data_IF_900085638833
#
_entry.id   IF_900085638833
#
_cell.length_a   1.000
_cell.length_b   1.000
_cell.length_c   1.000
_cell.angle_alpha   90.00
_cell.angle_beta   90.00
_cell.angle_gamma   90.00
#
_symmetry.space_group_name_H-M   'P 1'
#
loop_
_entity.id
_entity.type
_entity.pdbx_description
1 polymer ?
#
# COMPACT_ATOMS: atom_id res chain seq x y z
N UNK A 1 42.77 10.21 66.21
CA UNK A 1 41.74 11.21 66.15
C UNK A 1 42.47 11.78 64.58
N UNK A 2 41.17 11.99 63.83
CA UNK A 2 40.98 12.35 62.89
C UNK A 2 42.37 13.75 61.96
N UNK A 3 42.32 13.27 60.94
CA UNK A 3 42.57 13.84 59.68
C UNK A 3 42.81 15.58 59.61
N UNK A 4 43.68 16.04 59.37
CA UNK A 4 43.80 17.38 58.48
C UNK A 4 43.91 17.31 56.96
N UNK A 5 43.25 17.24 56.10
CA UNK A 5 43.53 17.09 54.72
C UNK A 5 43.99 18.46 54.07
N UNK A 6 45.63 18.76 53.75
CA UNK A 6 46.45 18.74 52.70
C UNK A 6 45.57 19.81 51.00
N UNK A 7 44.82 20.75 51.09
CA UNK A 7 44.47 21.22 49.81
C UNK A 7 45.54 21.39 48.93
N UNK A 8 45.59 19.90 48.18
CA UNK A 8 46.24 20.07 47.04
C UNK A 8 45.79 20.95 46.09
N UNK A 9 45.99 22.18 45.65
CA UNK A 9 45.15 23.15 44.61
C UNK A 9 45.24 22.54 43.14
N UNK A 10 44.34 21.67 42.41
CA UNK A 10 44.10 21.38 41.70
C UNK A 10 44.61 22.33 40.28
N UNK A 11 45.49 21.25 39.58
CA UNK A 11 45.84 22.29 38.10
C UNK A 11 45.11 22.33 37.09
N UNK A 12 44.78 24.08 37.22
CA UNK A 12 43.93 24.73 36.19
C UNK A 12 43.84 23.59 34.90
N UNK A 13 42.40 23.08 34.53
CA UNK A 13 42.27 22.18 33.27
C UNK A 13 42.82 23.00 32.21
N UNK A 14 43.52 22.82 31.00
CA UNK A 14 43.47 23.80 29.99
C UNK A 14 42.12 24.38 29.05
N UNK A 15 42.03 25.41 29.23
CA UNK A 15 40.93 25.94 28.53
C UNK A 15 41.21 25.83 27.10
N UNK A 16 40.39 25.36 26.58
CA UNK A 16 40.41 24.46 24.75
C UNK A 16 40.94 23.13 24.72
N UNK A 17 39.80 22.11 24.76
CA UNK A 17 39.75 20.75 24.09
C UNK A 17 40.11 21.35 22.78
N UNK A 18 41.37 21.96 22.61
CA UNK A 18 41.51 21.96 20.99
C UNK A 18 42.96 21.33 21.07
N UNK A 19 42.38 20.39 20.05
CA UNK A 19 43.37 19.33 19.58
C UNK A 19 44.81 19.63 19.43
N UNK A 20 45.86 18.66 19.27
CA UNK A 20 47.26 19.27 19.31
C UNK A 20 47.15 19.37 17.68
N UNK A 21 48.04 20.33 17.10
CA UNK A 21 48.06 21.26 15.76
C UNK A 21 48.74 20.14 14.65
N UNK A 22 49.48 18.78 15.09
CA UNK A 22 49.37 17.88 14.46
C UNK A 22 48.10 16.88 14.05
N UNK A 23 47.32 16.74 14.72
CA UNK A 23 45.95 16.03 14.82
C UNK A 23 44.67 17.19 13.66
N UNK A 24 44.81 18.36 13.91
CA UNK A 24 44.16 19.54 12.91
C UNK A 24 43.68 18.89 11.36
N UNK A 25 45.15 18.35 10.94
CA UNK A 25 44.73 18.28 9.14
C UNK A 25 44.03 16.72 9.20
N UNK A 26 43.83 15.69 10.16
CA UNK A 26 42.51 14.64 10.57
C UNK A 26 41.62 14.88 10.51
N UNK A 27 40.99 15.64 11.61
CA UNK A 27 40.01 16.52 11.81
C UNK A 27 39.46 17.02 10.81
N UNK A 28 40.54 18.16 9.94
CA UNK A 28 40.07 18.80 8.46
C UNK A 28 38.71 18.05 7.94
N UNK A 29 40.30 16.59 7.72
CA UNK A 29 39.73 15.73 6.80
C UNK A 29 38.11 15.10 6.88
N UNK A 30 37.70 15.14 8.22
CA UNK A 30 36.79 14.29 8.48
C UNK A 30 35.62 15.30 8.77
N UNK A 31 35.75 16.72 9.03
CA UNK A 31 34.99 18.17 8.83
C UNK A 31 34.67 18.41 7.60
N UNK A 32 35.41 18.10 6.75
CA UNK A 32 35.19 18.06 4.85
C UNK A 32 34.50 16.88 4.31
N UNK A 33 34.29 16.24 5.09
CA UNK A 33 32.95 14.80 4.17
C UNK A 33 32.08 16.10 4.11
N UNK A 34 31.65 16.01 2.70
CA UNK A 34 30.46 16.59 1.84
C UNK A 34 29.43 16.24 2.45
N UNK A 35 28.66 16.68 3.38
CA UNK A 35 27.07 15.98 3.57
C UNK A 35 27.00 15.45 2.54
N UNK A 36 26.55 14.39 1.75
CA UNK A 36 25.89 13.74 0.73
C UNK A 36 24.56 14.98 0.72
N UNK A 37 24.22 16.10 -0.14
CA UNK A 37 23.54 16.89 -0.18
C UNK A 37 21.81 16.03 -0.12
N UNK A 38 21.57 15.64 0.59
CA UNK A 38 19.95 15.40 1.25
C UNK A 38 18.57 16.18 0.39
N UNK A 39 18.78 16.16 -0.64
CA UNK A 39 17.29 16.79 -1.68
C UNK A 39 16.39 16.42 -1.25
N UNK A 40 16.29 17.30 -0.27
CA UNK A 40 14.78 16.78 0.47
C UNK A 40 14.57 17.94 1.47
N UNK A 41 12.86 18.41 1.99
CA UNK A 41 12.63 19.07 2.65
C UNK A 41 12.89 18.03 4.03
N UNK A 42 13.30 18.67 5.12
CA UNK A 42 13.07 17.90 6.60
C UNK A 42 11.65 18.49 7.21
N UNK A 43 11.09 17.72 7.70
CA UNK A 43 9.94 17.61 8.90
C UNK A 43 10.05 17.47 10.34
N UNK A 44 9.75 18.27 11.01
CA UNK A 44 10.45 17.92 12.54
C UNK A 44 8.75 17.82 13.18
N UNK A 45 8.50 17.31 14.26
CA UNK A 45 7.23 16.85 14.84
C UNK A 45 7.61 17.33 16.47
N UNK A 46 6.86 18.13 16.99
CA UNK A 46 6.78 18.62 18.44
C UNK A 46 5.65 18.95 19.04
N UNK A 47 5.89 18.10 20.43
CA UNK A 47 4.68 17.55 21.28
C UNK A 47 5.05 18.62 22.50
N UNK A 48 3.83 18.83 22.98
CA UNK A 48 3.90 19.30 24.46
C UNK A 48 4.17 20.54 24.84
N UNK A 49 4.10 21.66 23.57
CA UNK A 49 4.21 22.89 23.37
C UNK A 49 2.88 23.49 24.87
N UNK A 50 3.49 24.49 25.41
CA UNK A 50 2.87 25.09 26.35
C UNK A 50 1.70 25.95 26.28
N UNK A 51 0.53 26.21 26.31
CA UNK A 51 -0.36 27.09 26.01
C UNK A 51 0.21 28.65 26.59
N UNK A 52 0.06 29.51 24.98
CA UNK A 52 0.32 30.55 24.66
C UNK A 52 1.74 30.97 23.59
N UNK A 53 2.72 29.56 23.51
CA UNK A 53 3.67 29.24 22.73
C UNK A 53 3.18 28.85 20.92
N UNK A 54 2.69 30.44 20.08
CA UNK A 54 1.86 30.46 19.10
C UNK A 54 3.10 30.63 18.13
N UNK A 55 2.27 30.11 16.85
CA UNK A 55 2.89 30.16 15.77
C UNK A 55 4.12 31.32 14.92
N UNK A 56 3.54 32.29 15.50
CA UNK A 56 4.38 33.45 15.04
C UNK A 56 5.93 33.82 16.12
N UNK A 57 5.36 33.21 17.90
CA UNK A 57 6.81 32.87 18.43
C UNK A 57 7.29 31.77 18.65
N UNK A 58 6.89 30.88 17.65
CA UNK A 58 7.68 29.75 17.08
C UNK A 58 8.80 29.92 15.98
N UNK A 59 7.78 30.56 15.29
CA UNK A 59 8.47 31.10 13.81
C UNK A 59 9.93 31.67 14.41
N UNK A 60 9.55 32.44 15.12
CA UNK A 60 10.73 33.68 15.87
C UNK A 60 11.44 33.42 15.94
N UNK A 61 11.49 32.09 16.79
CA UNK A 61 12.35 31.56 18.25
C UNK A 61 13.28 30.28 16.92
N UNK A 62 12.06 29.53 16.07
CA UNK A 62 13.18 28.59 14.73
C UNK A 62 13.89 28.80 14.21
N UNK A 63 13.26 30.35 13.55
CA UNK A 63 14.43 31.45 12.61
C UNK A 63 15.81 31.41 12.90
N UNK A 64 16.54 31.03 14.45
CA UNK A 64 17.68 31.35 14.91
C UNK A 64 18.44 29.83 14.39
N UNK A 65 17.49 28.74 14.25
CA UNK A 65 18.51 27.51 13.52
C UNK A 65 18.11 27.51 12.41
N UNK A 66 17.47 28.70 11.16
CA UNK A 66 17.47 28.70 10.06
C UNK A 66 16.21 29.15 9.42
N UNK A 67 15.87 29.01 8.07
CA UNK A 67 14.73 29.71 7.47
C UNK A 67 13.36 28.51 7.52
N UNK A 68 12.61 28.90 8.05
CA UNK A 68 11.37 27.61 8.54
C UNK A 68 10.53 27.98 7.02
N UNK A 69 10.29 27.14 6.28
CA UNK A 69 9.84 27.29 4.93
C UNK A 69 7.89 26.96 5.36
N UNK A 70 7.64 25.64 6.36
CA UNK A 70 5.99 26.29 6.64
C UNK A 70 6.12 25.86 8.48
N UNK A 71 5.42 25.93 8.90
CA UNK A 71 5.39 25.73 10.34
C UNK A 71 3.46 25.74 10.66
N UNK A 72 2.87 24.73 11.13
CA UNK A 72 1.81 24.63 11.19
C UNK A 72 1.31 24.33 12.93
N UNK A 73 0.66 24.74 14.08
CA UNK A 73 0.07 24.15 14.92
C UNK A 73 -1.41 24.09 15.32
N UNK A 74 -1.53 22.71 15.35
CA UNK A 74 -2.61 21.94 15.52
C UNK A 74 -3.38 22.45 16.74
N UNK A 75 -4.47 23.39 16.37
CA UNK A 75 -5.29 23.68 17.61
C UNK A 75 -6.25 23.61 17.36
N UNK A 76 -7.35 22.87 18.18
CA UNK A 76 -8.91 22.69 18.35
C UNK A 76 -9.65 23.83 18.70
N UNK A 77 -10.84 24.21 17.49
CA UNK A 77 -11.41 25.19 17.71
C UNK A 77 -13.00 25.09 17.78
N UNK A 78 -13.78 25.93 19.34
CA UNK A 78 -14.64 25.06 18.46
C UNK A 78 -15.42 26.19 17.63
N UNK A 79 -16.12 25.53 17.12
CA UNK A 79 -17.32 26.05 15.90
C UNK A 79 -18.46 26.03 16.42
N UNK A 80 -19.06 27.46 16.61
CA UNK A 80 -20.37 27.46 16.79
C UNK A 80 -21.40 26.41 16.00
N UNK A 81 -22.73 25.88 16.34
CA UNK A 81 -23.46 25.15 15.37
C UNK A 81 -23.96 26.03 14.19
N UNK A 82 -24.32 27.45 13.76
CA UNK A 82 -24.78 28.00 12.83
C UNK A 82 -23.38 28.18 11.90
N UNK A 83 -21.79 27.71 12.23
CA UNK A 83 -21.02 28.47 11.24
C UNK A 83 -20.78 26.53 10.89
N UNK A 84 -21.02 25.18 11.35
CA UNK A 84 -21.23 23.84 11.38
C UNK A 84 -21.79 23.30 9.88
N UNK A 85 -21.23 23.08 8.87
CA UNK A 85 -21.69 22.79 7.55
C UNK A 85 -22.67 21.64 7.73
N UNK A 86 -23.77 22.02 7.20
CA UNK A 86 -25.21 20.52 7.66
C UNK A 86 -25.06 19.21 6.71
N UNK A 87 -23.62 19.22 6.10
CA UNK A 87 -23.10 17.87 5.49
C UNK A 87 -21.88 17.44 6.75
N UNK A 88 -21.41 18.38 7.36
CA UNK A 88 -20.29 17.59 7.93
C UNK A 88 -19.97 16.80 8.77
N UNK A 89 -21.17 16.06 9.00
CA UNK A 89 -21.84 14.89 10.16
C UNK A 89 -22.63 13.98 9.41
N UNK A 90 -22.92 14.16 8.47
CA UNK A 90 -23.94 13.19 7.41
C UNK A 90 -23.13 11.82 7.36
N UNK A 91 -24.15 11.15 8.05
CA UNK A 91 -23.27 9.51 8.05
C UNK A 91 -22.74 9.14 9.36
N UNK A 92 -22.42 10.18 10.38
CA UNK A 92 -21.85 9.78 11.42
C UNK A 92 -22.34 8.51 12.14
N UNK A 93 -23.77 8.54 11.84
CA UNK A 93 -23.86 7.61 12.63
C UNK A 93 -24.29 5.85 11.88
N UNK A 94 -23.21 5.87 10.86
CA UNK A 94 -23.08 5.02 10.11
C UNK A 94 -22.05 3.89 11.28
N UNK A 95 -23.12 2.58 11.28
CA UNK A 95 -22.50 1.66 12.02
C UNK A 95 -21.10 1.15 10.55
N UNK A 96 -20.27 0.62 11.94
CA UNK A 96 -18.78 -0.04 11.83
C UNK A 96 -19.09 -1.06 10.90
N UNK A 97 -18.77 -1.24 9.63
CA UNK A 97 -19.09 -2.87 8.72
C UNK A 97 -17.53 -2.76 8.69
N UNK A 98 -17.22 -4.53 9.59
CA UNK A 98 -15.91 -4.78 9.41
C UNK A 98 -15.36 -4.92 8.11
N UNK A 99 -14.20 -4.50 7.90
CA UNK A 99 -13.56 -4.83 6.40
C UNK A 99 -13.81 -6.56 5.96
N UNK A 100 -14.19 -6.58 4.84
CA UNK A 100 -14.22 -7.64 4.19
C UNK A 100 -13.43 -8.18 2.92
N UNK A 101 -12.20 -7.76 2.94
CA UNK A 101 -10.76 -7.80 2.70
C UNK A 101 -10.56 -8.70 2.57
N UNK A 102 -10.16 -9.54 3.67
CA UNK A 102 -9.70 -10.62 3.91
C UNK A 102 -10.56 -12.03 3.29
N UNK A 103 -12.17 -11.79 3.38
CA UNK A 103 -12.90 -12.57 2.62
C UNK A 103 -12.70 -12.56 0.79
N UNK A 104 -12.93 -11.54 0.70
CA UNK A 104 -12.63 -11.22 -0.78
C UNK A 104 -11.64 -11.97 -0.97
N UNK A 105 -9.80 -11.58 -0.74
CA UNK A 105 -8.77 -12.10 -0.83
C UNK A 105 -8.73 -13.63 -0.43
N UNK A 106 -9.50 -14.78 0.25
CA UNK A 106 -9.42 -15.86 0.49
C UNK A 106 -10.08 -16.15 -1.19
N UNK A 107 -11.50 -15.77 -1.51
CA UNK A 107 -12.27 -16.27 -1.98
C UNK A 107 -11.73 -16.44 -3.94
N UNK A 108 -10.72 -14.63 -4.17
CA UNK A 108 -9.93 -14.28 -5.03
C UNK A 108 -8.66 -15.56 -5.09
N UNK A 109 -8.31 -16.08 -4.49
CA UNK A 109 -6.90 -16.99 -3.99
C UNK A 109 -7.57 -19.05 -4.37
N UNK A 110 -9.21 -19.02 -3.62
CA UNK A 110 -9.49 -19.73 -4.14
C UNK A 110 -10.56 -19.90 -5.10
N UNK A 111 -10.36 -19.09 -6.03
CA UNK A 111 -11.31 -19.21 -7.14
C UNK A 111 -10.58 -20.30 -8.16
N UNK A 112 -11.54 -21.31 -8.41
CA UNK A 112 -10.95 -21.89 -9.09
C UNK A 112 -10.74 -21.36 -10.84
N UNK A 113 -9.85 -22.33 -11.57
CA UNK A 113 -8.59 -21.59 -12.40
C UNK A 113 -9.44 -22.12 -13.87
N UNK A 114 -9.50 -21.08 -14.94
CA UNK A 114 -10.23 -21.15 -16.06
C UNK A 114 -9.63 -22.10 -16.84
N UNK A 115 -9.68 -23.74 -17.41
CA UNK A 115 -9.20 -24.39 -18.39
C UNK A 115 -7.95 -23.80 -19.59
N UNK A 116 -7.89 -22.59 -19.96
CA UNK A 116 -6.81 -21.73 -20.51
C UNK A 116 -5.75 -21.84 -19.59
N UNK A 117 -5.85 -20.36 -18.64
CA UNK A 117 -4.91 -20.35 -17.70
C UNK A 117 -4.23 -21.69 -17.09
N UNK A 118 -5.05 -22.83 -16.86
CA UNK A 118 -4.40 -24.14 -16.18
C UNK A 118 -3.53 -24.87 -17.07
N UNK A 119 -4.04 -24.72 -18.59
CA UNK A 119 -2.77 -25.05 -19.57
C UNK A 119 -1.74 -24.55 -19.72
N UNK A 120 -1.93 -23.20 -19.72
CA UNK A 120 -0.60 -22.01 -19.94
C UNK A 120 -0.07 -22.09 -18.52
N UNK A 121 -0.12 -22.29 -17.62
CA UNK A 121 0.73 -22.63 -16.38
C UNK A 121 1.25 -24.02 -16.59
N UNK A 122 0.64 -24.85 -17.07
CA UNK A 122 1.74 -26.37 -17.70
C UNK A 122 2.13 -26.13 -18.58
N UNK A 123 2.23 -25.38 -19.92
CA UNK A 123 3.05 -25.26 -20.89
C UNK A 123 4.54 -24.53 -20.11
N UNK A 124 4.24 -23.95 -19.05
CA UNK A 124 5.22 -23.00 -18.62
C UNK A 124 6.27 -23.32 -17.61
N UNK A 125 5.16 -24.45 -16.79
CA UNK A 125 6.13 -25.46 -15.85
C UNK A 125 7.40 -26.66 -16.47
N UNK A 126 6.69 -26.93 -17.98
CA UNK A 126 7.39 -27.56 -18.72
C UNK A 126 8.64 -27.37 -19.31
N UNK A 127 8.51 -26.12 -19.95
CA UNK A 127 9.12 -25.18 -20.42
C UNK A 127 10.82 -25.05 -19.15
N UNK A 128 10.44 -24.55 -18.11
CA UNK A 128 10.79 -24.02 -17.31
C UNK A 128 12.02 -25.41 -16.73
N UNK A 129 10.82 -26.65 -16.99
CA UNK A 129 11.76 -27.72 -16.27
C UNK A 129 13.00 -28.78 -17.41
N UNK A 130 12.18 -28.64 -19.03
CA UNK A 130 13.44 -28.62 -19.95
C UNK A 130 14.29 -27.87 -19.96
N UNK A 131 14.48 -26.46 -19.69
CA UNK A 131 16.04 -25.52 -19.34
C UNK A 131 16.23 -25.67 -18.04
N UNK A 132 16.20 -27.23 -17.14
CA UNK A 132 17.30 -27.25 -16.38
C UNK A 132 17.46 -28.73 -16.51
N UNK A 133 16.94 -29.55 -17.19
CA UNK A 133 17.36 -30.29 -17.68
C UNK A 133 18.69 -29.93 -18.56
N UNK A 134 18.46 -29.37 -19.39
CA UNK A 134 19.63 -28.53 -20.29
C UNK A 134 20.94 -28.05 -19.84
N UNK A 135 20.43 -27.71 -18.62
CA UNK A 135 21.59 -26.97 -17.90
C UNK A 135 22.23 -28.00 -16.94
N UNK A 136 22.01 -28.81 -16.42
CA UNK A 136 22.57 -30.31 -15.94
C UNK A 136 22.82 -31.27 -16.76
N UNK A 137 22.56 -31.10 -17.94
CA UNK A 137 23.66 -31.66 -19.52
C UNK A 137 24.45 -30.74 -19.68
N UNK A 138 24.93 -30.18 -19.69
CA UNK A 138 25.82 -28.88 -19.27
C UNK A 138 26.93 -29.18 -18.89
N UNK A 139 26.46 -29.28 -17.25
CA UNK A 139 27.49 -29.63 -16.56
C UNK A 139 27.86 -31.10 -16.53
N UNK A 140 26.94 -31.99 -16.80
CA UNK A 140 27.67 -33.21 -17.37
C UNK A 140 26.67 -34.58 -16.21
N UNK A 141 25.57 -33.94 -15.88
CA UNK A 141 24.88 -34.79 -15.15
C UNK A 141 23.59 -35.28 -16.25
N UNK A 142 23.12 -36.34 -16.40
CA UNK A 142 21.91 -37.04 -16.79
C UNK A 142 20.93 -36.86 -15.89
N UNK A 143 19.67 -36.28 -16.24
CA UNK A 143 18.86 -36.77 -15.26
C UNK A 143 17.42 -36.60 -16.44
N UNK A 144 17.27 -37.97 -16.05
CA UNK A 144 15.51 -38.07 -16.27
C UNK A 144 14.27 -37.65 -16.23
N UNK A 145 13.86 -36.85 -16.51
CA UNK A 145 12.88 -36.14 -16.42
C UNK A 145 11.42 -36.54 -16.67
N UNK A 146 11.45 -38.15 -17.03
CA UNK A 146 10.40 -38.63 -17.91
C UNK A 146 9.49 -39.40 -16.72
N UNK A 147 8.74 -39.24 -15.85
CA UNK A 147 8.98 -39.54 -14.61
C UNK A 147 7.93 -38.51 -14.25
N UNK A 148 8.56 -37.33 -14.27
CA UNK A 148 7.83 -35.97 -13.59
C UNK A 148 7.40 -35.13 -14.53
N UNK A 149 7.52 -35.36 -16.09
CA UNK A 149 6.77 -35.31 -17.03
C UNK A 149 5.09 -35.59 -16.62
N UNK A 150 5.06 -37.06 -16.96
CA UNK A 150 4.07 -37.99 -16.98
C UNK A 150 2.92 -37.48 -15.19
N UNK A 151 3.53 -36.93 -14.47
CA UNK A 151 3.16 -36.90 -13.20
C UNK A 151 2.41 -35.34 -13.29
N UNK A 152 3.13 -34.17 -14.05
CA UNK A 152 2.58 -33.39 -14.60
C UNK A 152 1.70 -33.29 -15.65
N UNK A 153 1.02 -33.98 -16.23
CA UNK A 153 0.53 -34.59 -17.32
C UNK A 153 -0.74 -35.07 -16.78
N UNK A 154 -0.71 -36.06 -16.04
CA UNK A 154 -1.81 -36.80 -14.97
C UNK A 154 -2.49 -35.86 -14.11
N UNK A 155 -1.59 -35.10 -13.47
CA UNK A 155 -2.27 -33.48 -12.60
C UNK A 155 -3.38 -32.75 -13.57
N UNK A 156 -2.76 -32.08 -14.95
CA UNK A 156 -3.32 -31.78 -15.86
C UNK A 156 -4.42 -32.39 -16.04
N UNK A 157 -4.92 -33.50 -16.79
CA UNK A 157 -5.83 -34.01 -16.95
C UNK A 157 -7.00 -34.03 -15.71
N UNK A 158 -6.36 -34.42 -14.63
CA UNK A 158 -7.75 -34.55 -12.92
C UNK A 158 -7.65 -33.10 -12.67
N UNK A 159 -7.34 -31.89 -13.06
CA UNK A 159 -7.07 -30.36 -12.90
C UNK A 159 -8.52 -30.29 -13.66
N UNK A 160 -8.06 -30.08 -15.37
CA UNK A 160 -9.00 -30.33 -16.39
C UNK A 160 -10.75 -30.83 -16.05
N UNK A 161 -10.72 -32.37 -16.20
CA UNK A 161 -11.58 -32.87 -14.96
C UNK A 161 -12.21 -32.24 -14.12
N UNK A 162 -11.75 -31.77 -13.16
CA UNK A 162 -12.35 -31.27 -12.11
C UNK A 162 -13.29 -30.19 -12.60
N UNK A 163 -12.64 -29.28 -13.26
CA UNK A 163 -12.98 -27.64 -14.18
C UNK A 163 -15.07 -28.33 -14.46
N UNK A 164 -14.36 -29.21 -15.54
CA UNK A 164 -15.65 -29.30 -16.54
C UNK A 164 -16.51 -30.36 -15.78
N UNK A 165 -16.09 -30.77 -14.61
CA UNK A 165 -17.49 -31.20 -13.73
C UNK A 165 -18.15 -30.34 -12.68
N UNK A 166 -17.74 -29.26 -12.40
CA UNK A 166 -18.26 -27.92 -12.32
C UNK A 166 -19.15 -27.56 -13.42
N UNK A 167 -18.49 -27.44 -14.14
CA UNK A 167 -19.38 -26.53 -15.48
C UNK A 167 -20.57 -27.29 -15.97
N UNK A 168 -20.55 -28.84 -15.66
CA UNK A 168 -21.65 -29.58 -15.83
C UNK A 168 -22.88 -29.33 -14.46
N UNK A 169 -22.20 -29.16 -13.49
CA UNK A 169 -23.45 -29.19 -12.37
C UNK A 169 -24.07 -27.48 -12.09
N UNK A 170 -23.26 -27.03 -12.82
CA UNK A 170 -24.38 -25.45 -12.64
C UNK A 170 -25.16 -25.58 -13.91
N UNK A 171 -25.30 -26.14 -14.55
CA UNK A 171 -26.06 -26.23 -15.81
C UNK A 171 -27.16 -27.13 -15.59
N UNK A 172 -27.69 -27.78 -14.37
CA UNK A 172 -28.86 -28.45 -14.27
C UNK A 172 -29.68 -27.73 -13.15
N UNK A 173 -29.61 -26.61 -12.93
CA UNK A 173 -30.88 -25.90 -11.82
C UNK A 173 -30.97 -24.94 -12.81
N UNK A 174 -32.05 -25.21 -14.07
CA UNK A 174 -33.55 -24.42 -14.73
C UNK A 174 -34.21 -25.21 -14.90
N UNK A 175 -35.27 -26.11 -14.17
CA UNK A 175 -36.65 -26.88 -14.22
C UNK A 175 -37.05 -26.61 -12.79
N UNK A 176 -38.28 -26.48 -12.46
CA UNK A 176 -39.59 -25.48 -13.24
C UNK A 176 -39.53 -24.23 -11.78
N UNK A 177 -40.67 -23.28 -12.10
CA UNK A 177 -42.29 -23.34 -12.41
C UNK A 177 -42.95 -21.95 -12.77
N UNK A 178 -43.73 -23.12 -13.76
CA UNK A 178 -45.05 -22.38 -14.54
C UNK A 178 -46.18 -23.21 -13.79
N UNK A 179 -46.99 -22.24 -12.94
CA UNK A 179 -48.48 -22.48 -12.24
C UNK A 179 -48.49 -21.23 -11.79
N UNK A 180 -49.74 -21.00 -12.07
CA UNK A 180 -50.13 -20.09 -11.26
C UNK A 180 -49.99 -18.45 -11.59
N UNK A 181 -50.80 -17.63 -12.29
CA UNK A 181 -51.99 -17.35 -12.01
C UNK A 181 -52.51 -17.47 -13.41
N UNK A 182 -54.31 -17.32 -13.63
CA UNK A 182 -54.85 -17.02 -14.51
C UNK A 182 -55.37 -15.68 -14.45
N UNK A 183 -55.61 -15.30 -15.24
CA UNK A 183 -56.73 -14.05 -16.18
C UNK A 183 -57.22 -12.59 -15.67
N UNK A 184 -56.60 -11.31 -15.94
CA UNK A 184 -57.87 -11.11 -16.04
C UNK A 184 -57.72 -9.87 -17.31
N UNK A 185 -57.96 -9.79 -18.50
CA UNK A 185 -58.26 -8.78 -19.47
C UNK A 185 -57.63 -7.64 -19.91
N UNK A 186 -57.29 -7.79 -21.07
CA UNK A 186 -56.88 -6.75 -22.63
C UNK A 186 -56.76 -5.01 -22.21
N UNK A 187 -56.20 -4.53 -23.45
CA UNK A 187 -55.88 -4.20 -24.50
C UNK A 187 -54.73 -3.06 -24.34
N UNK A 188 -54.65 -3.37 -25.52
CA UNK A 188 -53.56 -2.55 -26.82
C UNK A 188 -52.14 -2.17 -27.26
N UNK A 189 -51.73 -2.37 -28.63
CA UNK A 189 -50.65 -2.12 -29.24
C UNK A 189 -50.27 -0.39 -29.18
N UNK A 190 -48.98 -0.45 -29.58
CA UNK A 190 -47.77 -0.39 -30.26
C UNK A 190 -46.31 -0.38 -30.30
N UNK A 191 -45.72 -0.31 -30.93
CA UNK A 191 -44.05 -0.65 -30.92
C UNK A 191 -43.63 1.02 -30.71
N UNK A 192 -42.96 1.20 -30.15
CA UNK A 192 -41.50 1.89 -30.87
C UNK A 192 -40.30 1.34 -30.23
N UNK A 193 -39.18 1.62 -31.24
CA UNK A 193 -38.00 0.54 -31.37
C UNK A 193 -37.05 1.97 -30.49
N UNK A 194 -35.84 2.36 -29.51
CA UNK A 194 -34.87 2.88 -29.38
C UNK A 194 -33.93 2.33 -29.05
N UNK A 195 -32.77 2.63 -29.61
CA UNK A 195 -31.33 1.89 -29.34
C UNK A 195 -30.60 2.79 -27.73
N UNK A 196 -30.35 2.50 -27.21
CA UNK A 196 -30.08 3.28 -26.03
C UNK A 196 -28.35 2.88 -25.88
N UNK A 197 -27.37 3.47 -26.29
CA UNK A 197 -25.68 3.09 -26.09
C UNK A 197 -24.97 3.09 -25.14
N UNK A 198 -24.24 2.67 -24.27
CA UNK A 198 -23.14 2.67 -22.96
C UNK A 198 -21.97 3.48 -23.39
N UNK A 199 -22.57 4.81 -22.54
CA UNK A 199 -21.16 5.78 -23.02
C UNK A 199 -20.59 5.20 -21.82
N UNK A 200 -18.84 5.80 -22.17
CA UNK A 200 -18.25 5.53 -21.32
C UNK A 200 -17.64 7.10 -20.71
N UNK A 201 -17.86 7.25 -19.33
CA UNK A 201 -17.21 8.29 -18.69
C UNK A 201 -16.01 8.84 -18.41
N UNK A 202 -15.55 9.42 -19.37
CA UNK A 202 -14.05 10.37 -19.82
C UNK A 202 -14.29 11.40 -19.13
N UNK A 203 -13.37 11.44 -18.19
CA UNK A 203 -12.48 12.64 -17.42
C UNK A 203 -12.53 13.98 -18.73
N UNK A 204 -12.70 14.97 -18.50
CA UNK A 204 -11.95 16.26 -18.69
C UNK A 204 -11.63 16.81 -17.74
N UNK A 205 -10.03 17.80 -17.71
CA UNK A 205 -9.71 18.93 -16.82
C UNK A 205 -10.27 20.10 -17.81
N UNK A 206 -10.16 21.11 -17.02
CA UNK A 206 -9.86 22.20 -17.17
C UNK A 206 -11.34 23.31 -17.29
N UNK A 207 -11.44 23.92 -16.69
CA UNK A 207 -11.52 25.67 -16.88
C UNK A 207 -11.97 26.65 -15.39
N UNK A 208 -10.63 27.92 -15.43
CA UNK A 208 -10.65 28.91 -14.06
C UNK A 208 -12.01 29.76 -14.15
N UNK A 209 -12.50 30.07 -13.67
CA UNK A 209 -13.33 31.06 -13.03
C UNK A 209 -12.67 32.06 -12.24
N UNK A 210 -13.01 33.50 -12.88
CA UNK A 210 -12.56 34.48 -12.70
C UNK A 210 -12.84 34.97 -11.43
#
# INVERSE_FOLDING_TARGET
>A
MATGKSSRKVPKLPENLALLPSEQKEFEKFANVESTKVTGRGVVYLGRIPYGFFENQMRAYFSQFGKVTRLRLSRSRFIPPEEVKVNLFKGCNRKFSAPKSHIISRDRHNSAKSTKVIRYKTIRSLKKLNKRVEKLKDIGIEFDSSNLEKSIMTSLDKQLKSVAKKETDDSSEMKTDESTLSAVDASHSTNEVSAGKFTKCSKNENQACN
#
